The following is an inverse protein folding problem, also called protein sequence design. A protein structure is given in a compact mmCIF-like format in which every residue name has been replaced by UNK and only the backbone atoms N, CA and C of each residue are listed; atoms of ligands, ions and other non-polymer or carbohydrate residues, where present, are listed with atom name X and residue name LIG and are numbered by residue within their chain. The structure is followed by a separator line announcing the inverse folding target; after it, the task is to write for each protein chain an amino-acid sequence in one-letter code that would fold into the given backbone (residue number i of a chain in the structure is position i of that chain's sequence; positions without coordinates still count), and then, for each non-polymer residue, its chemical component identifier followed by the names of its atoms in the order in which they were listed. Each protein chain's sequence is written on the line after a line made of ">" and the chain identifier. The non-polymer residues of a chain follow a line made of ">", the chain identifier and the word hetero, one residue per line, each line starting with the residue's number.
data_IF_111177332727
#
_entry.id   IF_111177332727
#
_cell.length_a   1.000
_cell.length_b   1.000
_cell.length_c   1.000
_cell.angle_alpha   90.00
_cell.angle_beta   90.00
_cell.angle_gamma   90.00
#
_symmetry.space_group_name_H-M   'P 1'
#
loop_
_entity.id
_entity.type
_entity.pdbx_description
1 polymer ?
#
# COMPACT_ATOMS: atom_id res chain seq x y z
N UNK A 1 -95.26 5.34 23.09
CA UNK A 1 -94.09 4.79 23.53
C UNK A 1 -93.21 5.82 22.87
N UNK A 2 -92.58 5.70 24.61
CA UNK A 2 -90.86 6.63 24.00
C UNK A 2 -90.19 6.18 23.93
N UNK A 3 -89.21 5.68 22.98
CA UNK A 3 -87.57 4.94 23.15
C UNK A 3 -86.39 6.28 23.32
N UNK A 4 -85.50 5.50 24.27
CA UNK A 4 -85.03 7.03 24.78
C UNK A 4 -83.75 6.77 23.53
N UNK A 5 -82.84 7.91 23.20
CA UNK A 5 -81.78 7.97 22.47
C UNK A 5 -80.56 7.50 23.24
N UNK A 6 -79.62 6.37 22.28
CA UNK A 6 -78.08 5.98 22.87
C UNK A 6 -77.43 7.35 22.29
N UNK A 7 -76.61 7.53 23.33
CA UNK A 7 -75.33 8.80 22.60
C UNK A 7 -74.43 7.86 22.53
N UNK A 8 -73.76 7.54 21.58
CA UNK A 8 -72.48 7.19 20.99
C UNK A 8 -71.60 7.82 21.32
N UNK A 9 -70.55 7.37 22.63
CA UNK A 9 -69.47 7.85 22.71
C UNK A 9 -68.11 7.44 22.04
N UNK A 10 -67.97 8.68 21.08
CA UNK A 10 -66.86 8.78 20.13
C UNK A 10 -65.83 9.00 20.60
N UNK A 11 -64.93 7.57 20.73
CA UNK A 11 -63.59 7.48 21.77
C UNK A 11 -62.36 8.28 20.64
N UNK A 12 -62.03 9.37 20.80
CA UNK A 12 -60.61 9.47 20.19
C UNK A 12 -59.10 8.99 20.19
N UNK A 13 -59.16 8.76 19.32
CA UNK A 13 -57.44 7.69 19.41
C UNK A 13 -56.72 8.61 19.16
N UNK A 14 -56.27 9.31 19.86
CA UNK A 14 -54.85 10.26 19.36
C UNK A 14 -53.71 9.15 19.16
N UNK A 15 -53.37 8.96 18.00
CA UNK A 15 -52.07 8.56 17.33
C UNK A 15 -50.72 9.75 17.40
N UNK A 16 -50.17 9.15 18.34
CA UNK A 16 -48.78 9.90 18.54
C UNK A 16 -48.21 9.74 17.20
N UNK A 17 -47.22 10.50 16.89
CA UNK A 17 -46.36 10.65 15.48
C UNK A 17 -45.26 10.00 16.33
N UNK A 18 -44.68 8.74 15.71
CA UNK A 18 -43.95 7.74 15.63
C UNK A 18 -42.46 8.54 15.11
N UNK A 19 -41.91 9.20 16.23
CA UNK A 19 -40.47 9.96 15.19
C UNK A 19 -39.48 8.74 14.50
N UNK A 20 -39.56 8.99 13.59
CA UNK A 20 -38.30 7.83 12.69
C UNK A 20 -37.13 7.86 13.55
N UNK A 21 -36.24 7.01 13.72
CA UNK A 21 -34.97 7.07 14.46
C UNK A 21 -34.38 7.02 13.40
N UNK A 22 -33.49 7.75 13.02
CA UNK A 22 -32.64 8.09 12.92
C UNK A 22 -31.24 6.71 12.31
N UNK A 23 -31.02 6.27 11.08
CA UNK A 23 -30.16 5.31 11.76
C UNK A 23 -29.05 5.48 12.02
N UNK A 24 -28.15 4.88 13.03
CA UNK A 24 -27.32 5.85 13.60
C UNK A 24 -25.98 6.19 12.14
N UNK A 25 -25.55 7.27 12.03
CA UNK A 25 -24.21 7.48 11.20
C UNK A 25 -23.24 6.18 11.26
N UNK A 26 -23.14 6.08 9.58
CA UNK A 26 -22.28 5.47 9.12
C UNK A 26 -20.54 5.56 9.77
N UNK A 27 -20.61 5.03 10.47
CA UNK A 27 -18.91 5.11 10.82
C UNK A 27 -18.31 5.29 9.18
N UNK A 28 -17.70 5.85 8.76
CA UNK A 28 -16.85 5.89 7.36
C UNK A 28 -15.93 4.51 6.98
N UNK A 29 -16.01 4.12 6.58
CA UNK A 29 -15.26 3.08 6.02
C UNK A 29 -13.88 3.74 5.95
N UNK A 30 -12.58 3.36 6.39
CA UNK A 30 -11.36 4.53 5.86
C UNK A 30 -11.04 3.72 4.69
N UNK A 31 -11.37 5.30 3.85
CA UNK A 31 -10.58 5.21 2.76
C UNK A 31 -9.78 3.78 2.15
N UNK A 32 -10.13 3.26 1.03
CA UNK A 32 -9.05 2.06 0.41
C UNK A 32 -8.04 2.96 0.49
N UNK A 33 -7.00 2.38 0.70
CA UNK A 33 -5.59 2.54 0.58
C UNK A 33 -5.68 3.37 -1.11
N UNK A 34 -4.40 3.71 -1.13
CA UNK A 34 -3.93 4.23 -2.74
C UNK A 34 -3.66 3.01 -3.48
N UNK A 35 -4.02 2.74 -4.38
CA UNK A 35 -3.76 1.76 -5.08
C UNK A 35 -1.58 1.75 -5.27
N UNK A 36 -0.79 0.92 -5.65
CA UNK A 36 0.27 0.77 -5.63
C UNK A 36 0.30 1.22 -7.09
N UNK A 37 0.97 2.31 -7.11
CA UNK A 37 1.55 2.57 -8.54
C UNK A 37 1.95 1.47 -9.89
N UNK A 38 1.20 1.91 -10.76
CA UNK A 38 1.74 0.73 -11.62
C UNK A 38 3.22 0.39 -12.16
N UNK A 39 3.30 -1.18 -12.31
CA UNK A 39 4.83 -1.48 -12.33
C UNK A 39 5.61 -0.61 -13.48
N UNK A 40 6.84 -0.58 -13.71
CA UNK A 40 7.53 0.05 -14.40
C UNK A 40 7.74 -1.05 -15.52
N UNK A 41 7.23 -0.36 -16.98
CA UNK A 41 7.00 -0.95 -18.08
C UNK A 41 8.08 -0.54 -19.40
N UNK A 42 9.18 -1.49 -19.58
CA UNK A 42 10.28 -0.79 -20.43
C UNK A 42 9.36 -1.05 -21.77
N UNK A 43 9.54 -0.25 -22.96
CA UNK A 43 9.38 -0.52 -24.15
C UNK A 43 9.69 0.37 -24.95
N UNK A 44 10.00 0.06 -26.36
CA UNK A 44 10.86 0.64 -27.88
C UNK A 44 9.91 1.79 -28.03
N UNK A 45 8.49 1.92 -27.95
CA UNK A 45 7.53 2.49 -28.07
C UNK A 45 7.23 3.79 -27.55
N UNK A 46 7.91 3.95 -26.19
CA UNK A 46 8.03 5.45 -25.54
C UNK A 46 9.76 5.67 -25.64
N UNK A 47 10.15 7.05 -25.63
CA UNK A 47 11.46 7.02 -25.63
C UNK A 47 12.43 7.15 -24.82
N UNK A 48 13.56 6.59 -24.53
CA UNK A 48 14.81 6.32 -23.99
C UNK A 48 14.64 7.12 -22.43
N UNK A 49 14.99 8.33 -22.80
CA UNK A 49 14.61 9.90 -21.77
C UNK A 49 13.30 9.64 -21.02
N UNK A 50 12.33 9.06 -21.87
CA UNK A 50 10.88 9.08 -20.65
C UNK A 50 11.25 7.56 -19.89
N UNK A 51 11.62 7.16 -20.32
CA UNK A 51 11.53 5.78 -19.60
C UNK A 51 13.26 6.08 -18.49
N UNK A 52 14.26 6.68 -18.98
CA UNK A 52 15.12 7.16 -17.59
C UNK A 52 14.37 7.86 -16.63
N UNK A 53 13.56 9.17 -16.82
CA UNK A 53 13.25 9.94 -16.58
C UNK A 53 12.08 9.11 -15.52
N UNK A 54 11.43 8.12 -15.92
CA UNK A 54 9.92 7.51 -15.11
C UNK A 54 11.19 6.79 -14.04
N UNK A 55 12.04 6.15 -14.41
CA UNK A 55 13.00 5.38 -13.54
C UNK A 55 13.47 6.06 -12.20
N UNK A 56 13.83 6.93 -12.46
CA UNK A 56 14.70 7.99 -11.35
C UNK A 56 13.12 8.45 -10.67
N UNK A 57 12.81 8.81 -11.47
CA UNK A 57 11.14 9.41 -10.47
C UNK A 57 10.64 8.84 -9.80
N UNK A 58 10.91 7.45 -9.89
CA UNK A 58 10.19 6.15 -8.86
C UNK A 58 11.09 5.80 -7.95
N UNK A 59 12.50 5.81 -7.80
CA UNK A 59 13.32 5.38 -7.34
C UNK A 59 13.69 6.35 -6.22
N UNK A 60 13.56 7.89 -6.53
CA UNK A 60 14.16 8.59 -5.67
C UNK A 60 12.56 9.07 -5.05
N UNK A 61 11.49 9.05 -5.63
CA UNK A 61 10.13 9.12 -4.67
C UNK A 61 9.91 7.38 -3.30
N UNK A 62 10.37 6.38 -3.73
CA UNK A 62 10.13 5.26 -3.34
C UNK A 62 11.24 4.95 -1.85
N UNK A 63 12.37 6.12 -2.14
CA UNK A 63 13.32 6.08 -1.41
C UNK A 63 13.12 7.29 -0.42
N UNK A 64 12.19 8.27 -0.95
CA UNK A 64 12.18 9.35 0.11
C UNK A 64 10.76 8.89 1.14
N UNK A 65 9.89 7.72 0.54
CA UNK A 65 8.88 7.35 1.64
C UNK A 65 8.83 6.17 2.35
N UNK A 66 10.42 5.88 2.51
CA UNK A 66 11.11 5.03 3.46
C UNK A 66 11.11 6.17 4.63
N UNK A 67 11.33 5.70 5.89
CA UNK A 67 10.88 6.57 7.31
C UNK A 67 11.81 5.75 8.01
N UNK A 68 12.41 6.77 8.40
CA UNK A 68 13.77 6.44 9.25
C UNK A 68 13.27 5.37 10.44
N UNK A 69 13.87 4.00 10.58
CA UNK A 69 13.47 3.42 11.76
C UNK A 69 14.59 3.76 13.32
N UNK A 70 15.60 4.76 13.17
CA UNK A 70 16.75 4.74 13.64
C UNK A 70 17.68 3.42 13.93
N UNK A 71 17.50 2.33 13.06
CA UNK A 71 18.45 1.25 13.15
C UNK A 71 19.29 1.56 11.82
N UNK A 72 20.70 2.06 11.76
CA UNK A 72 20.94 1.91 10.56
C UNK A 72 20.69 0.36 9.85
N UNK A 73 20.95 -0.49 10.23
CA UNK A 73 21.00 -1.83 8.93
C UNK A 73 19.51 -1.65 8.40
N UNK A 74 18.79 -1.50 9.37
CA UNK A 74 17.18 -1.42 8.80
C UNK A 74 17.34 -0.32 8.11
N UNK A 75 17.35 1.04 8.44
CA UNK A 75 17.41 2.03 7.19
C UNK A 75 18.24 1.59 6.06
N UNK A 76 19.55 1.70 6.07
CA UNK A 76 20.25 1.10 5.33
C UNK A 76 19.67 0.09 3.79
N UNK A 77 19.04 -0.94 4.39
CA UNK A 77 18.71 -2.13 3.79
C UNK A 77 16.94 -1.24 2.90
N UNK A 78 15.88 -0.72 3.70
CA UNK A 78 15.42 -0.13 3.45
C UNK A 78 15.22 0.72 2.33
N UNK A 79 16.34 1.64 2.39
CA UNK A 79 16.57 2.48 1.63
C UNK A 79 17.77 1.80 -0.05
N UNK A 80 18.38 1.20 -0.03
CA UNK A 80 18.91 -0.33 -1.05
C UNK A 80 17.92 -0.76 -1.62
N UNK A 81 16.86 -1.34 -1.39
CA UNK A 81 16.06 -1.76 -2.32
C UNK A 81 15.40 -0.94 -3.30
N UNK A 82 14.47 0.09 -3.02
CA UNK A 82 14.28 0.99 -4.12
C UNK A 82 15.41 1.42 -4.50
N UNK A 83 16.27 1.65 -4.78
CA UNK A 83 17.77 2.00 -5.28
C UNK A 83 18.10 1.56 -6.32
N UNK A 84 18.41 -0.39 -6.07
CA UNK A 84 18.38 -1.39 -6.73
C UNK A 84 17.10 -1.90 -7.35
N UNK A 85 16.34 -1.31 -7.47
CA UNK A 85 14.90 -1.49 -8.48
C UNK A 85 15.38 -0.68 -9.70
N UNK A 86 15.44 0.71 -9.06
CA UNK A 86 16.05 1.83 -9.96
C UNK A 86 16.60 1.63 -10.87
N UNK A 87 17.66 0.80 -10.67
CA UNK A 87 18.79 0.38 -11.33
C UNK A 87 18.35 -1.21 -12.96
N UNK A 88 17.95 -1.62 -12.00
CA UNK A 88 17.14 -2.85 -12.92
C UNK A 88 16.05 -1.54 -13.80
N UNK A 89 15.24 -1.23 -13.47
CA UNK A 89 14.11 -0.40 -14.43
C UNK A 89 15.05 0.67 -15.47
N UNK A 90 16.20 1.25 -15.29
CA UNK A 90 17.00 1.56 -15.89
C UNK A 90 17.37 0.55 -17.20
N UNK A 91 17.69 -0.46 -16.35
CA UNK A 91 18.82 -1.47 -17.29
C UNK A 91 17.81 -2.03 -18.46
N UNK A 92 16.23 -2.71 -17.64
CA UNK A 92 15.50 -2.57 -18.63
C UNK A 92 15.17 -1.35 -19.68
N UNK A 93 15.28 -0.32 -19.53
CA UNK A 93 15.20 1.05 -20.53
C UNK A 93 15.99 0.16 -21.65
N UNK A 94 17.22 0.23 -20.92
CA UNK A 94 18.68 0.13 -21.96
C UNK A 94 18.38 -0.91 -22.92
N UNK A 95 18.18 -2.10 -22.13
CA UNK A 95 17.38 -3.38 -23.25
C UNK A 95 16.82 -3.28 -24.19
N UNK A 96 15.65 -2.24 -24.20
CA UNK A 96 14.19 -1.93 -25.05
C UNK A 96 14.90 -0.78 -26.12
N UNK A 97 16.54 -0.13 -25.90
CA UNK A 97 16.42 0.64 -27.06
C UNK A 97 17.81 0.72 -27.29
N UNK A 98 19.24 -0.24 -26.94
CA UNK A 98 20.17 -0.27 -26.85
C UNK A 98 20.37 -1.34 -28.18
N UNK A 99 21.16 -1.48 -29.27
CA UNK A 99 21.59 -2.46 -30.01
C UNK A 99 23.24 -2.78 -29.90
N UNK A 100 23.88 -2.16 -29.22
CA UNK A 100 25.16 -2.30 -29.15
C UNK A 100 25.16 -3.58 -27.43
N UNK A 101 25.74 -4.65 -28.61
CA UNK A 101 25.94 -5.69 -27.58
C UNK A 101 26.71 -5.83 -26.29
N UNK A 102 27.39 -5.39 -26.06
CA UNK A 102 28.12 -4.35 -25.26
C UNK A 102 27.47 -3.79 -23.88
N UNK A 103 26.83 -3.21 -23.95
CA UNK A 103 25.79 -2.22 -23.02
C UNK A 103 24.58 -3.48 -22.98
N UNK A 104 24.22 -4.07 -23.69
CA UNK A 104 23.43 -5.44 -23.37
C UNK A 104 23.85 -6.05 -22.63
N UNK A 105 24.81 -6.88 -22.39
CA UNK A 105 25.62 -8.06 -21.76
C UNK A 105 25.92 -6.78 -20.10
N UNK A 106 26.27 -5.92 -20.03
CA UNK A 106 26.15 -5.39 -18.88
C UNK A 106 24.72 -4.69 -18.27
N UNK A 107 23.74 -4.23 -18.94
CA UNK A 107 22.47 -4.24 -18.70
C UNK A 107 21.90 -5.82 -17.96
N UNK A 108 22.22 -6.86 -18.77
CA UNK A 108 21.57 -8.07 -18.77
C UNK A 108 22.00 -8.42 -16.97
N UNK A 109 23.46 -8.01 -17.06
CA UNK A 109 24.36 -8.50 -15.55
C UNK A 109 23.63 -7.87 -14.58
N UNK A 110 23.46 -6.82 -14.56
CA UNK A 110 22.67 -5.76 -13.37
C UNK A 110 21.52 -6.10 -13.51
N UNK A 111 20.64 -6.71 -14.55
CA UNK A 111 19.16 -7.32 -13.96
C UNK A 111 19.30 -8.97 -12.92
N UNK A 112 20.62 -9.83 -13.39
CA UNK A 112 20.62 -10.71 -12.40
C UNK A 112 20.91 -10.31 -10.82
N UNK A 113 22.28 -9.86 -11.27
CA UNK A 113 22.92 -9.19 -10.02
C UNK A 113 21.63 -8.69 -8.85
N UNK A 114 21.22 -7.46 -9.50
CA UNK A 114 20.12 -6.22 -8.73
C UNK A 114 19.51 -7.24 -7.92
N UNK A 115 18.67 -7.87 -9.02
CA UNK A 115 17.28 -8.77 -8.40
C UNK A 115 18.26 -10.08 -7.47
N UNK A 116 19.19 -10.22 -7.51
CA UNK A 116 19.51 -11.48 -5.89
C UNK A 116 19.83 -10.51 -5.19
N UNK A 117 20.68 -9.06 -5.28
CA UNK A 117 20.54 -8.30 -4.01
C UNK A 117 18.83 -7.73 -3.24
N UNK A 118 18.18 -7.39 -4.14
CA UNK A 118 16.82 -7.19 -3.40
C UNK A 118 16.43 -8.28 -2.79
N UNK A 119 16.17 -9.24 -3.75
CA UNK A 119 15.80 -10.54 -2.47
C UNK A 119 16.40 -10.97 -1.42
N UNK A 120 17.99 -10.81 -1.62
CA UNK A 120 18.87 -10.92 0.06
C UNK A 120 18.34 -10.09 1.06
N UNK A 121 18.34 -8.81 0.93
CA UNK A 121 17.60 -7.69 1.68
C UNK A 121 16.33 -7.96 1.98
N UNK A 122 15.43 -8.46 0.75
CA UNK A 122 14.03 -8.75 1.89
C UNK A 122 14.08 -10.03 2.66
N UNK A 123 14.74 -11.01 2.10
CA UNK A 123 15.10 -12.03 2.96
C UNK A 123 15.07 -11.69 4.29
N UNK A 124 16.48 -10.73 4.01
CA UNK A 124 17.48 -9.85 5.66
C UNK A 124 15.95 -9.23 6.18
N UNK A 125 15.27 -8.36 5.74
CA UNK A 125 13.89 -7.81 6.61
C UNK A 125 13.03 -8.32 7.29
N UNK A 126 12.83 -9.87 6.44
CA UNK A 126 11.78 -10.34 6.65
C UNK A 126 11.79 -11.10 7.98
N UNK A 127 13.31 -11.57 8.22
CA UNK A 127 13.97 -12.16 9.05
C UNK A 127 13.90 -11.39 10.22
N UNK A 128 14.43 -10.29 10.18
CA UNK A 128 14.55 -9.30 11.69
C UNK A 128 13.02 -8.56 11.83
N UNK A 129 12.01 -8.34 11.45
CA UNK A 129 10.54 -8.29 11.31
C UNK A 129 10.07 -9.09 12.66
N UNK A 130 10.37 -10.34 11.74
CA UNK A 130 9.89 -12.06 12.96
C UNK A 130 10.06 -11.91 14.66
N UNK A 131 11.55 -11.59 14.18
CA UNK A 131 12.50 -11.02 15.62
C UNK A 131 11.92 -9.84 16.33
N UNK A 132 11.40 -8.84 16.12
CA UNK A 132 11.02 -7.79 16.59
C UNK A 132 9.50 -7.70 16.88
N UNK A 133 8.91 -8.85 16.24
CA UNK A 133 7.45 -9.32 16.31
C UNK A 133 7.72 -10.57 17.55
N UNK A 134 8.33 -11.48 17.87
CA UNK A 134 8.83 -12.45 18.70
C UNK A 134 8.59 -12.02 19.97
N UNK A 135 9.96 -10.68 20.39
CA UNK A 135 10.52 -9.96 21.38
C UNK A 135 9.47 -9.73 22.36
N UNK A 136 7.97 -9.25 21.50
CA UNK A 136 7.48 -8.63 22.22
C UNK A 136 5.94 -9.62 22.74
N UNK A 137 5.83 -10.40 22.25
CA UNK A 137 4.98 -11.48 23.38
C UNK A 137 5.75 -12.52 24.46
N UNK A 138 6.89 -12.31 24.31
CA UNK A 138 7.47 -13.00 26.00
C UNK A 138 7.91 -12.03 26.75
N UNK A 139 8.19 -10.73 26.48
CA UNK A 139 7.92 -9.64 27.64
C UNK A 139 6.03 -9.70 28.64
N UNK A 140 5.21 -9.88 27.51
CA UNK A 140 3.93 -9.78 28.27
C UNK A 140 3.60 -11.32 29.08
N UNK A 141 4.76 -12.60 29.01
CA UNK A 141 4.20 -13.61 30.14
C UNK A 141 5.15 -13.24 31.59
N UNK A 142 5.63 -12.16 31.53
CA UNK A 142 6.73 -12.37 33.00
C UNK A 142 6.02 -11.01 33.52
N UNK A 143 4.77 -10.46 33.87
CA UNK A 143 4.14 -10.22 34.97
C UNK A 143 3.61 -10.65 35.54
N UNK A 144 3.79 -10.79 37.25
CA UNK A 144 3.38 -11.78 38.48
C UNK A 144 1.89 -11.49 38.62
#
# INVERSE_FOLDING_TARGET
>A
MRFPATTLLLVGLCALPVAAQQPPASIGQPDPAPSPPPAFQASSTRSFDALMDESMARMMSDMHRTPASGDPDRDFVAMMIPHHQGAVDMARALLAHSDDPELRNLAQSILVEQASEIALMRAWQARHDANASGDTVDAAKELP
#
